data_IF_754230027162
#
_entry.id   IF_754230027162
#
_cell.length_a   1.000
_cell.length_b   1.000
_cell.length_c   1.000
_cell.angle_alpha   90.00
_cell.angle_beta   90.00
_cell.angle_gamma   90.00
#
_symmetry.space_group_name_H-M   'P 1'
#
loop_
_entity.id
_entity.type
_entity.pdbx_description
1 polymer ?
#
# COMPACT_ATOMS: atom_id res chain seq x y z
N UNK A 1 23.97 -40.60 -23.80
CA UNK A 1 24.05 -38.46 -23.68
C UNK A 1 22.92 -38.12 -24.21
N UNK A 2 22.75 -38.39 -25.50
CA UNK A 2 21.42 -37.84 -25.72
C UNK A 2 19.82 -37.96 -25.38
N UNK A 3 19.72 -39.07 -25.66
CA UNK A 3 18.67 -39.96 -24.77
C UNK A 3 18.81 -39.77 -23.22
N UNK A 4 19.83 -39.43 -22.37
CA UNK A 4 19.69 -39.36 -20.82
C UNK A 4 19.53 -37.42 -20.92
N UNK A 5 19.59 -36.78 -21.87
CA UNK A 5 19.75 -35.33 -21.80
C UNK A 5 18.03 -35.03 -21.80
N UNK A 6 17.57 -36.08 -22.68
CA UNK A 6 15.76 -36.08 -23.20
C UNK A 6 15.32 -36.65 -21.69
N UNK A 7 15.83 -37.08 -21.16
CA UNK A 7 14.79 -37.98 -19.85
C UNK A 7 15.06 -37.23 -18.73
N UNK A 8 16.30 -36.50 -18.30
CA UNK A 8 16.89 -35.48 -17.23
C UNK A 8 15.28 -34.44 -17.49
N UNK A 9 15.70 -33.75 -18.77
CA UNK A 9 14.61 -32.42 -19.62
C UNK A 9 13.10 -33.33 -18.72
N UNK A 10 12.75 -34.50 -19.40
CA UNK A 10 11.22 -34.90 -18.91
C UNK A 10 11.21 -34.93 -17.28
N UNK A 11 11.73 -35.43 -16.54
CA UNK A 11 12.09 -35.93 -15.39
C UNK A 11 12.10 -34.59 -14.50
N UNK A 12 12.60 -33.00 -15.04
CA UNK A 12 12.50 -31.62 -14.57
C UNK A 12 11.11 -31.04 -14.71
N UNK A 13 10.88 -31.48 -16.08
CA UNK A 13 9.54 -30.54 -16.48
C UNK A 13 7.87 -31.43 -15.27
N UNK A 14 7.83 -32.48 -15.26
CA UNK A 14 7.41 -33.68 -14.32
C UNK A 14 7.41 -32.77 -13.11
N UNK A 15 8.88 -32.69 -12.24
CA UNK A 15 8.69 -32.07 -11.00
C UNK A 15 8.02 -30.79 -11.03
N UNK A 16 8.42 -29.37 -12.16
CA UNK A 16 8.32 -27.99 -12.33
C UNK A 16 6.44 -28.54 -12.40
N UNK A 17 5.73 -29.52 -13.08
CA UNK A 17 4.60 -29.15 -13.08
C UNK A 17 4.15 -30.07 -11.91
N UNK A 18 4.71 -30.86 -11.08
CA UNK A 18 3.63 -31.55 -10.13
C UNK A 18 3.70 -30.38 -8.99
N UNK A 19 4.62 -29.66 -8.58
CA UNK A 19 5.27 -28.53 -8.09
C UNK A 19 4.30 -27.67 -8.26
N UNK A 20 4.08 -27.18 -9.12
CA UNK A 20 3.16 -26.18 -10.03
C UNK A 20 1.77 -26.65 -9.41
N UNK A 21 1.17 -27.59 -9.69
CA UNK A 21 -0.16 -28.62 -9.08
C UNK A 21 -0.37 -28.34 -8.16
N UNK A 22 0.56 -28.60 -7.11
CA UNK A 22 0.67 -28.51 -5.63
C UNK A 22 0.43 -27.37 -4.90
N UNK A 23 1.26 -26.11 -5.23
CA UNK A 23 1.03 -24.72 -4.99
C UNK A 23 -0.45 -24.24 -5.43
N UNK A 24 -1.16 -24.58 -6.66
CA UNK A 24 -2.44 -24.37 -7.21
C UNK A 24 -3.42 -25.11 -6.30
N UNK A 25 -3.27 -26.44 -5.87
CA UNK A 25 -4.15 -26.64 -4.60
C UNK A 25 -4.14 -26.17 -3.47
N UNK A 26 -2.80 -25.62 -2.81
CA UNK A 26 -2.73 -25.27 -1.55
C UNK A 26 -3.17 -24.05 -2.10
N UNK A 27 -3.03 -22.72 -2.96
CA UNK A 27 -3.68 -21.38 -3.60
C UNK A 27 -4.91 -21.35 -3.38
N UNK A 28 -5.89 -22.80 -4.02
CA UNK A 28 -7.13 -22.90 -3.95
C UNK A 28 -7.83 -22.89 -2.62
N UNK A 29 -7.50 -24.19 -1.77
CA UNK A 29 -7.85 -24.24 -0.66
C UNK A 29 -7.84 -23.13 0.21
N UNK A 30 -6.78 -22.43 0.62
CA UNK A 30 -6.18 -20.97 1.02
C UNK A 30 -7.65 -20.07 0.61
N UNK A 31 -8.12 -19.83 -0.54
CA UNK A 31 -8.77 -19.43 -1.32
C UNK A 31 -9.91 -19.34 -0.78
N UNK A 32 -10.83 -20.43 -0.60
CA UNK A 32 -11.88 -21.22 -0.57
C UNK A 32 -11.60 -20.93 0.58
N UNK A 33 -10.93 -21.47 2.01
CA UNK A 33 -10.71 -20.96 3.34
C UNK A 33 -11.17 -19.49 3.69
N UNK A 34 -10.47 -18.36 2.75
CA UNK A 34 -10.60 -17.12 2.54
C UNK A 34 -12.24 -16.26 2.40
N UNK A 35 -12.79 -17.45 1.49
CA UNK A 35 -13.91 -17.04 0.54
C UNK A 35 -15.35 -17.26 2.33
N UNK A 36 -14.80 -18.14 2.94
CA UNK A 36 -15.86 -19.03 3.84
C UNK A 36 -15.59 -17.70 4.96
N UNK A 37 -13.99 -17.62 5.32
CA UNK A 37 -13.87 -16.70 6.61
C UNK A 37 -14.84 -14.93 6.23
N UNK A 38 -14.96 -14.87 4.82
CA UNK A 38 -15.50 -13.57 5.08
C UNK A 38 -16.59 -13.53 4.69
N UNK A 39 -17.70 -14.73 4.03
CA UNK A 39 -18.88 -15.10 4.69
C UNK A 39 -19.37 -15.19 6.10
N UNK A 40 -18.23 -15.62 6.99
CA UNK A 40 -18.15 -15.52 8.32
C UNK A 40 -18.28 -13.98 8.63
N UNK A 41 -18.25 -12.90 7.96
CA UNK A 41 -17.57 -11.44 8.64
C UNK A 41 -16.04 -11.28 9.14
N UNK A 42 -15.14 -12.59 9.12
CA UNK A 42 -14.03 -12.52 9.59
C UNK A 42 -13.35 -11.93 8.74
N UNK A 43 -12.58 -10.66 8.67
CA UNK A 43 -11.84 -10.49 7.87
C UNK A 43 -10.46 -10.76 8.36
N UNK A 44 -9.60 -11.74 7.04
CA UNK A 44 -8.26 -12.18 6.66
C UNK A 44 -7.38 -11.01 7.16
N UNK A 45 -6.71 -11.75 8.07
CA UNK A 45 -4.99 -11.22 8.47
C UNK A 45 -4.09 -11.54 7.89
N UNK A 46 -3.81 -10.37 6.83
CA UNK A 46 -2.95 -10.53 5.65
C UNK A 46 -1.34 -9.92 6.62
N UNK A 47 -0.45 -10.62 6.45
CA UNK A 47 0.56 -10.99 7.07
C UNK A 47 1.56 -10.77 6.03
N UNK A 48 2.01 -9.67 5.51
CA UNK A 48 3.50 -9.39 4.15
C UNK A 48 4.81 -10.32 3.92
N UNK A 49 4.75 -10.91 3.28
CA UNK A 49 6.03 -12.19 3.35
C UNK A 49 6.88 -11.34 3.50
N UNK A 50 8.51 -11.06 3.56
CA UNK A 50 9.43 -10.66 3.83
C UNK A 50 9.87 -10.26 2.52
N UNK A 51 9.45 -10.95 1.21
CA UNK A 51 9.96 -10.45 -0.15
C UNK A 51 8.80 -10.14 -0.81
N UNK A 52 7.69 -9.49 -0.13
CA UNK A 52 6.91 -7.88 -0.56
C UNK A 52 6.92 -7.53 0.31
N UNK A 53 7.75 -7.17 1.61
CA UNK A 53 8.28 -6.65 1.61
C UNK A 53 8.77 -5.22 1.08
N UNK A 54 10.28 -6.41 0.95
CA UNK A 54 11.49 -5.97 -0.06
C UNK A 54 10.69 -5.29 -1.76
N UNK A 55 10.04 -5.72 -2.09
CA UNK A 55 9.30 -5.67 -3.39
C UNK A 55 8.43 -4.06 -3.07
N UNK A 56 7.68 -4.01 -2.12
CA UNK A 56 7.10 -2.71 -1.92
C UNK A 56 8.29 -1.50 -1.42
N UNK A 57 9.11 -2.10 -0.73
CA UNK A 57 10.01 -0.80 -0.30
C UNK A 57 10.79 -0.17 -1.28
N UNK A 58 10.92 -1.32 -2.69
CA UNK A 58 11.87 -1.22 -3.60
C UNK A 58 10.89 -0.05 -4.42
N UNK A 59 9.41 -0.36 -4.51
CA UNK A 59 8.19 0.49 -5.20
C UNK A 59 8.41 1.95 -5.30
N UNK A 60 8.34 2.12 -4.18
CA UNK A 60 8.53 3.44 -3.16
C UNK A 60 9.84 4.08 -2.76
N UNK A 61 10.96 3.54 -3.36
CA UNK A 61 11.83 4.11 -3.41
C UNK A 61 12.71 4.48 -1.71
N UNK A 62 12.60 3.61 -0.96
CA UNK A 62 12.56 3.76 0.56
C UNK A 62 14.04 3.77 0.54
N UNK A 63 14.29 4.29 1.49
CA UNK A 63 15.96 4.39 2.16
C UNK A 63 15.61 4.62 3.67
N UNK A 64 17.21 3.55 4.32
CA UNK A 64 16.57 3.17 5.56
C UNK A 64 17.55 4.01 6.63
N UNK A 65 17.89 5.74 5.83
CA UNK A 65 18.55 6.66 6.76
C UNK A 65 17.42 7.77 7.02
N UNK A 66 16.39 7.73 5.97
CA UNK A 66 15.02 8.67 5.94
C UNK A 66 13.63 7.89 6.95
N UNK A 67 13.12 8.94 6.97
CA UNK A 67 11.66 8.74 8.21
C UNK A 67 10.50 9.19 6.71
N UNK A 68 9.79 8.10 6.43
CA UNK A 68 8.88 7.74 5.32
C UNK A 68 7.39 7.90 5.96
N UNK A 69 6.77 9.22 5.79
CA UNK A 69 5.33 9.28 6.08
C UNK A 69 4.30 8.63 4.80
N UNK A 70 3.19 8.21 5.09
CA UNK A 70 2.45 8.18 3.96
C UNK A 70 1.13 9.05 4.53
N UNK A 71 0.56 9.48 3.49
CA UNK A 71 -0.70 10.43 3.80
C UNK A 71 -1.44 9.64 2.84
N UNK A 72 -2.33 9.15 4.00
CA UNK A 72 -3.76 8.11 3.34
C UNK A 72 -5.05 8.84 3.48
N UNK A 73 -6.04 8.66 2.65
CA UNK A 73 -7.49 9.21 2.59
C UNK A 73 -8.20 9.25 1.14
N UNK A 74 -9.34 9.15 1.54
CA UNK A 74 -10.32 9.29 0.39
C UNK A 74 -10.08 10.28 -0.91
N UNK A 75 -10.18 10.50 -2.03
CA UNK A 75 -9.77 11.31 -3.20
C UNK A 75 -10.27 12.61 -2.64
N UNK A 76 -10.22 13.65 -3.04
CA UNK A 76 -10.21 15.09 -3.08
C UNK A 76 -10.17 15.39 -1.16
N UNK A 77 -9.70 14.55 -0.68
CA UNK A 77 -9.85 15.31 0.81
C UNK A 77 -8.56 16.03 1.47
N UNK A 78 -7.66 16.64 0.05
CA UNK A 78 -6.96 17.53 0.13
C UNK A 78 -5.15 17.14 1.06
N UNK A 79 -5.16 15.81 0.82
CA UNK A 79 -3.76 14.93 0.62
C UNK A 79 -2.35 16.08 0.03
N UNK A 80 -2.56 15.88 -1.07
CA UNK A 80 -1.17 16.76 -1.77
C UNK A 80 -1.23 18.49 -1.29
N UNK A 81 -2.60 18.86 -0.80
CA UNK A 81 -2.21 19.67 -0.62
C UNK A 81 -1.49 19.84 1.03
N UNK A 82 -1.64 19.33 1.61
CA UNK A 82 -1.76 18.69 3.18
C UNK A 82 0.00 18.47 2.92
N UNK A 83 0.70 17.51 2.61
CA UNK A 83 1.85 17.23 1.78
C UNK A 83 2.81 18.72 1.57
N UNK A 84 1.97 19.04 0.49
CA UNK A 84 2.76 20.60 0.65
C UNK A 84 3.14 21.68 1.45
N UNK A 85 2.19 21.97 2.26
CA UNK A 85 1.98 22.35 3.66
C UNK A 85 2.68 21.72 4.19
N UNK A 86 3.03 20.64 4.83
CA UNK A 86 4.52 20.32 5.56
C UNK A 86 5.60 20.22 5.16
N UNK A 87 5.77 20.49 3.76
CA UNK A 87 7.18 20.35 3.12
C UNK A 87 7.43 22.24 3.06
N UNK A 88 6.16 23.29 3.70
CA UNK A 88 6.31 24.38 3.70
C UNK A 88 6.26 24.94 1.87
N UNK A 89 6.02 24.35 1.18
CA UNK A 89 5.46 24.92 -0.24
C UNK A 89 3.76 25.12 -0.33
N UNK A 90 4.19 26.44 -1.42
CA UNK A 90 2.79 26.39 -2.02
C UNK A 90 2.66 25.48 -3.05
N UNK A 91 1.12 25.42 -3.48
CA UNK A 91 0.06 24.30 -4.42
C UNK A 91 1.36 24.96 -5.74
N UNK A 92 1.30 25.80 -6.09
CA UNK A 92 1.57 26.13 -7.12
C UNK A 92 3.51 26.26 -7.23
N UNK A 93 4.00 25.82 -6.16
CA UNK A 93 5.82 26.10 -6.73
C UNK A 93 6.34 24.98 -7.07
N UNK A 94 7.41 25.08 -7.85
CA UNK A 94 8.09 24.08 -8.26
C UNK A 94 7.94 22.78 -7.56
N UNK A 95 7.58 21.68 -8.15
CA UNK A 95 8.00 20.49 -6.60
C UNK A 95 7.21 20.28 -5.77
N UNK A 96 5.71 21.11 -6.10
CA UNK A 96 4.88 20.73 -5.26
C UNK A 96 4.18 19.95 -5.84
N UNK A 97 3.46 18.98 -4.67
CA UNK A 97 2.13 17.89 -5.15
C UNK A 97 1.18 18.18 -5.99
N UNK A 98 0.90 17.80 -7.16
CA UNK A 98 -0.10 18.81 -7.93
C UNK A 98 -1.49 18.37 -7.14
N UNK A 99 -2.19 19.42 -6.77
CA UNK A 99 -3.22 19.22 -6.21
C UNK A 99 -4.66 19.68 -7.06
N UNK A 100 -5.96 18.73 -7.25
CA UNK A 100 -6.70 18.90 -8.22
C UNK A 100 -8.00 17.82 -7.88
N UNK A 101 -9.30 17.44 -8.12
CA UNK A 101 -9.99 16.67 -7.95
C UNK A 101 -9.69 15.33 -8.88
N UNK A 102 -8.47 15.39 -9.76
CA UNK A 102 -8.36 14.31 -10.76
C UNK A 102 -7.38 13.55 -10.65
N UNK A 103 -7.75 12.39 -9.23
CA UNK A 103 -7.27 11.68 -8.89
C UNK A 103 -7.32 10.63 -10.28
N UNK A 104 -5.95 10.59 -10.85
CA UNK A 104 -6.10 9.60 -11.77
C UNK A 104 -4.95 8.30 -11.72
N UNK A 105 -4.36 8.88 -11.01
CA UNK A 105 -3.22 8.03 -10.51
C UNK A 105 -3.16 6.86 -9.36
N UNK A 106 -3.02 5.58 -10.31
CA UNK A 106 -2.74 4.62 -9.53
C UNK A 106 -1.77 4.30 -8.67
N UNK A 107 -0.89 5.16 -8.49
CA UNK A 107 0.21 4.67 -8.24
C UNK A 107 0.67 5.90 -6.86
N UNK A 108 1.80 5.27 -6.22
CA UNK A 108 1.70 6.51 -5.00
C UNK A 108 2.96 7.46 -5.67
N UNK A 109 2.88 8.95 -5.00
CA UNK A 109 3.94 9.38 -5.53
C UNK A 109 4.90 10.12 -4.29
N UNK A 110 6.38 10.36 -4.40
CA UNK A 110 7.26 10.41 -3.58
C UNK A 110 7.46 11.52 -3.34
N UNK A 111 7.27 12.13 -2.32
CA UNK A 111 7.81 13.67 -2.08
C UNK A 111 8.99 13.89 -1.39
N UNK A 112 9.86 13.97 -1.59
CA UNK A 112 11.46 14.87 -0.31
C UNK A 112 10.86 15.67 0.06
N UNK A 113 11.59 15.95 1.46
CA UNK A 113 11.25 17.35 2.13
C UNK A 113 12.42 18.18 1.53
N UNK A 114 12.18 19.23 1.61
CA UNK A 114 13.50 20.41 0.61
C UNK A 114 14.10 21.00 1.60
N UNK A 115 13.96 20.67 2.40
CA UNK A 115 14.79 21.24 3.70
C UNK A 115 15.99 20.06 4.40
N UNK A 116 17.26 20.19 3.86
CA UNK A 116 17.91 19.26 4.14
C UNK A 116 17.86 18.94 5.77
N UNK A 117 17.47 19.45 6.63
CA UNK A 117 17.75 19.12 7.41
C UNK A 117 16.67 18.29 8.46
N UNK A 118 15.80 18.36 7.50
CA UNK A 118 14.32 17.30 7.89
C UNK A 118 14.71 15.56 6.88
N UNK A 119 15.25 14.92 7.41
CA UNK A 119 15.50 13.75 6.96
C UNK A 119 13.83 12.88 6.45
N UNK A 120 13.06 13.75 6.29
CA UNK A 120 12.03 12.89 5.79
C UNK A 120 11.67 13.04 4.11
N UNK A 121 10.58 11.93 4.34
CA UNK A 121 9.82 11.74 2.90
C UNK A 121 8.54 11.81 2.65
N UNK A 122 7.62 12.20 1.69
CA UNK A 122 6.04 12.14 2.09
C UNK A 122 5.66 11.76 0.72
N UNK A 123 4.38 11.08 1.00
CA UNK A 123 4.06 10.04 -0.02
C UNK A 123 2.66 10.06 -0.37
N UNK A 124 2.10 10.96 -1.48
CA UNK A 124 0.68 10.52 -1.48
C UNK A 124 0.23 9.15 -2.20
N UNK A 125 -1.10 8.88 -1.06
CA UNK A 125 -1.24 7.41 -1.41
C UNK A 125 -2.39 7.37 -2.25
N UNK A 126 -3.05 6.99 -3.24
CA UNK A 126 -3.95 7.25 -4.30
C UNK A 126 -5.41 7.17 -3.20
N UNK A 127 -6.11 7.61 -3.41
CA UNK A 127 -7.90 7.69 -2.98
C UNK A 127 -8.22 6.54 -2.84
N UNK A 128 -8.71 5.81 -1.86
CA UNK A 128 -9.29 4.33 -1.80
C UNK A 128 -10.75 4.33 -2.80
N UNK A 129 -11.08 5.44 -3.46
CA UNK A 129 -12.35 5.54 -3.90
C UNK A 129 -12.35 5.43 -5.27
N UNK A 130 -11.15 5.07 -5.76
CA UNK A 130 -10.74 4.57 -7.24
C UNK A 130 -10.61 3.26 -7.27
N UNK A 131 -10.51 2.37 -6.65
CA UNK A 131 -10.20 0.71 -6.46
C UNK A 131 -10.99 0.27 -5.88
N UNK A 132 -12.02 -0.50 -7.09
CA UNK A 132 -12.81 -1.86 -6.92
C UNK A 132 -12.02 -2.95 -5.98
N UNK A 133 -11.57 -2.39 -5.06
CA UNK A 133 -10.58 -3.40 -4.27
C UNK A 133 -11.43 -3.43 -2.78
N UNK A 134 -11.77 -4.26 -2.28
CA UNK A 134 -12.23 -4.12 -0.69
C UNK A 134 -11.41 -3.32 0.17
N UNK A 135 -12.25 -2.68 0.92
CA UNK A 135 -11.49 -1.49 2.05
C UNK A 135 -10.08 -2.61 3.03
N UNK A 136 -10.18 -3.49 2.84
CA UNK A 136 -9.10 -4.25 3.67
C UNK A 136 -8.08 -4.88 3.34
N UNK A 137 -8.03 -5.31 1.79
CA UNK A 137 -6.83 -4.90 1.13
C UNK A 137 -6.25 -4.14 0.97
N UNK A 138 -6.90 -2.67 0.85
CA UNK A 138 -6.10 -1.43 0.09
C UNK A 138 -4.56 -1.41 0.71
N UNK A 139 -5.16 -1.44 2.48
CA UNK A 139 -3.59 -1.40 3.38
C UNK A 139 -2.31 -2.16 2.79
N UNK A 140 -3.05 -3.09 2.59
CA UNK A 140 -1.66 -4.38 1.75
C UNK A 140 -1.46 -3.90 0.15
N UNK A 141 -2.52 -3.86 -0.66
CA UNK A 141 -2.14 -3.46 -2.02
C UNK A 141 -1.14 -2.18 -2.11
N UNK A 142 -1.78 -1.14 -1.39
CA UNK A 142 -0.84 0.64 -1.46
C UNK A 142 0.52 -0.02 -0.39
N UNK A 143 1.20 -1.22 0.03
CA UNK A 143 2.17 -1.34 1.04
C UNK A 143 2.01 -0.69 1.96
N UNK A 144 1.09 -0.01 2.22
CA UNK A 144 0.94 1.00 3.25
C UNK A 144 2.22 0.34 4.83
N UNK A 145 2.39 -1.09 5.10
CA UNK A 145 2.94 -1.55 5.99
C UNK A 145 4.91 -1.18 6.29
N UNK A 146 5.04 -0.45 4.88
CA UNK A 146 6.78 0.17 4.83
C UNK A 146 6.56 1.18 5.00
N UNK A 147 5.79 2.16 5.43
CA UNK A 147 5.79 2.98 5.99
C UNK A 147 6.19 3.14 7.81
N UNK A 148 7.13 4.36 7.81
CA UNK A 148 7.51 4.63 9.20
C UNK A 148 6.64 5.25 9.84
N UNK A 149 5.38 6.28 9.19
CA UNK A 149 3.96 7.05 9.73
C UNK A 149 3.50 7.32 8.97
N UNK A 150 1.81 7.02 9.36
CA UNK A 150 0.95 6.88 8.40
C UNK A 150 0.28 8.53 8.78
N UNK A 151 -0.43 9.23 8.14
CA UNK A 151 -1.16 10.33 8.63
C UNK A 151 -2.40 9.80 7.45
N UNK A 152 -4.05 9.81 8.18
CA UNK A 152 -5.16 9.59 7.60
C UNK A 152 -5.51 10.47 7.97
N UNK A 153 -6.06 11.23 6.48
CA UNK A 153 -6.35 12.37 6.67
C UNK A 153 -7.99 12.31 6.15
N UNK A 154 -9.06 12.43 6.29
CA UNK A 154 -10.38 12.77 6.37
C UNK A 154 -10.96 14.18 6.18
N UNK A 155 -11.95 14.35 5.15
CA UNK A 155 -12.85 16.19 5.25
C UNK A 155 -13.95 15.74 6.55
N UNK A 156 -15.37 15.22 5.49
CA UNK A 156 -16.24 15.66 6.14
C UNK A 156 -16.73 14.18 6.82
N UNK A 157 -16.62 13.04 5.60
CA UNK A 157 -17.14 11.81 5.79
C UNK A 157 -16.03 11.20 6.51
N UNK A 158 -15.80 9.98 7.82
CA UNK A 158 -15.31 9.03 8.08
C UNK A 158 -16.03 7.88 7.23
N UNK A 159 -14.63 7.31 6.35
CA UNK A 159 -15.26 6.36 6.16
C UNK A 159 -14.87 4.85 6.26
N UNK A 160 -15.23 3.93 6.11
CA UNK A 160 -14.85 1.79 6.27
C UNK A 160 -13.74 1.98 6.00
N UNK A 161 -13.13 2.40 4.70
CA UNK A 161 -11.68 2.58 4.44
C UNK A 161 -10.81 3.09 5.61
N UNK A 162 -10.95 3.90 6.12
CA UNK A 162 -10.22 4.94 6.92
C UNK A 162 -10.02 4.03 8.33
N UNK A 163 -11.26 3.51 8.57
CA UNK A 163 -11.05 2.83 9.68
C UNK A 163 -10.53 1.13 9.55
N UNK A 164 -10.86 0.53 8.12
CA UNK A 164 -9.88 -0.41 8.01
C UNK A 164 -8.29 -0.05 8.10
N UNK A 165 -8.05 0.85 7.30
CA UNK A 165 -6.40 1.29 7.52
C UNK A 165 -6.00 1.90 8.90
N UNK A 166 -6.75 2.33 9.85
CA UNK A 166 -6.27 2.86 11.28
C UNK A 166 -6.00 1.30 11.57
N UNK A 167 -6.96 0.25 11.67
CA UNK A 167 -7.06 -1.29 12.38
C UNK A 167 -5.69 -1.73 12.02
N UNK A 168 -5.52 -1.62 10.56
CA UNK A 168 -4.11 -2.54 10.19
C UNK A 168 -3.02 -1.59 10.60
N UNK A 169 -3.13 -0.11 10.82
CA UNK A 169 -1.97 0.44 11.06
C UNK A 169 -1.48 -0.33 12.84
N UNK A 170 -2.87 0.04 13.53
CA UNK A 170 -2.63 -0.78 15.00
C UNK A 170 -2.45 -1.83 14.67
N UNK A 171 -2.50 -2.92 14.20
CA UNK A 171 -1.73 -4.19 14.10
C UNK A 171 -0.77 -4.66 13.62
N UNK A 172 -0.08 -3.46 12.55
CA UNK A 172 1.01 -3.63 12.60
C UNK A 172 2.29 -2.40 13.49
N UNK A 173 1.06 -2.15 14.42
CA UNK A 173 2.50 -1.23 15.36
C UNK A 173 2.68 0.03 14.69
N UNK A 174 2.14 0.61 13.43
CA UNK A 174 2.69 1.96 13.02
C UNK A 174 1.94 3.30 13.32
N UNK A 175 3.11 3.97 13.51
CA UNK A 175 2.70 5.56 14.25
C UNK A 175 1.52 5.51 13.31
N UNK A 176 0.26 6.06 13.56
CA UNK A 176 -0.94 7.02 12.60
C UNK A 176 -1.08 8.35 13.58
N UNK A 177 -1.33 9.26 12.71
CA UNK A 177 -2.20 10.50 13.07
C UNK A 177 -3.33 10.71 12.04
N UNK A 178 -4.68 10.93 12.71
CA UNK A 178 -5.86 11.25 12.65
C UNK A 178 -5.77 12.50 11.96
N UNK A 179 -5.77 13.11 10.86
CA UNK A 179 -5.96 14.50 10.64
C UNK A 179 -7.93 14.83 9.58
N UNK A 180 -8.13 15.93 10.58
CA UNK A 180 -9.19 16.18 9.97
C UNK A 180 -9.34 17.49 8.63
N UNK A 181 -9.35 17.29 7.50
CA UNK A 181 -9.05 18.60 6.72
C UNK A 181 -10.54 19.52 6.35
N UNK A 182 -10.27 20.73 6.01
CA UNK A 182 -11.47 21.05 5.58
C UNK A 182 -12.39 21.92 7.04
N UNK A 183 -11.46 21.53 7.92
CA UNK A 183 -12.75 21.96 9.48
C UNK A 183 -12.97 23.97 9.59
N UNK A 184 -12.25 24.67 8.55
CA UNK A 184 -12.82 25.77 8.56
C UNK A 184 -14.29 26.29 7.39
N UNK A 185 -15.00 24.91 6.60
CA UNK A 185 -15.53 25.27 6.04
C UNK A 185 -17.07 24.58 6.44
#
# INVERSE_FOLDING_TARGET
EERERARAAQDIAERVSRDAAEKARIAKEAQEEMEANLRKGVQPIIIPTPEEVAAAKLKVQYQDHLFHFAVAGVSGSGKSSLINAFRGLRNKDVGAAPTGIVEMTSTVDRYPDPNPRNPFVWYDIPGAGTLQQSDWLYFNSQGLFVFDCIIVLFDVRFTTTDIAILKNCQRFQIPTYIVRSKADA
#
